data_IF_771502867218
#
_entry.id   IF_771502867218
#
_cell.length_a   1.000
_cell.length_b   1.000
_cell.length_c   1.000
_cell.angle_alpha   90.00
_cell.angle_beta   90.00
_cell.angle_gamma   90.00
#
_symmetry.space_group_name_H-M   'P 1'
#
loop_
_entity.id
_entity.type
_entity.pdbx_description
1 polymer ?
#
# COMPACT_ATOMS: atom_id res chain seq x y z
N UNK A 1 -17.34 27.16 -7.45
CA UNK A 1 -15.95 27.98 -8.19
C UNK A 1 -14.87 26.99 -8.23
N UNK A 2 -14.72 26.34 -9.42
CA UNK A 2 -13.73 25.42 -9.81
C UNK A 2 -12.05 26.77 -9.53
N UNK A 3 -11.99 26.53 -8.35
CA UNK A 3 -10.44 27.68 -8.04
C UNK A 3 -9.48 26.09 -8.98
N UNK A 4 -9.34 26.91 -10.60
CA UNK A 4 -7.95 26.43 -10.87
C UNK A 4 -6.64 25.89 -10.55
N UNK A 5 -6.50 25.01 -10.30
CA UNK A 5 -5.35 24.41 -9.01
C UNK A 5 -4.00 25.07 -9.89
N UNK A 6 -3.68 25.94 -9.33
CA UNK A 6 -2.19 26.68 -9.39
C UNK A 6 -0.99 25.79 -8.30
N UNK A 7 -0.17 25.66 -8.82
CA UNK A 7 1.06 24.88 -7.96
C UNK A 7 1.34 25.76 -6.94
N UNK A 8 2.06 24.88 -5.78
CA UNK A 8 1.69 25.89 -4.45
C UNK A 8 3.76 26.93 -4.97
N UNK A 9 3.32 28.20 -4.51
CA UNK A 9 4.39 28.80 -4.61
C UNK A 9 5.67 28.63 -3.59
N UNK A 10 7.31 28.43 -3.89
CA UNK A 10 8.02 28.25 -2.73
C UNK A 10 7.98 29.64 -1.74
N UNK A 11 7.97 29.26 -0.54
CA UNK A 11 8.43 30.38 0.30
C UNK A 11 9.36 30.97 0.42
N UNK A 12 9.07 32.42 0.35
CA UNK A 12 10.21 33.44 0.18
C UNK A 12 11.31 33.27 1.60
N UNK A 13 11.18 32.37 2.54
CA UNK A 13 11.86 32.10 3.71
C UNK A 13 11.72 31.04 3.77
N UNK A 14 12.92 29.98 4.25
CA UNK A 14 12.56 28.69 4.80
C UNK A 14 12.71 28.13 6.26
N UNK A 15 11.31 27.85 7.15
CA UNK A 15 11.68 27.80 7.45
C UNK A 15 12.59 26.40 8.31
N UNK A 16 13.06 26.02 9.52
CA UNK A 16 13.66 24.89 9.85
C UNK A 16 13.09 23.78 9.11
N UNK A 17 11.72 23.37 9.31
CA UNK A 17 11.12 22.82 8.94
C UNK A 17 11.30 22.22 7.15
N UNK A 18 11.02 23.40 6.36
CA UNK A 18 11.51 23.60 5.18
C UNK A 18 13.07 22.98 5.02
N UNK A 19 13.60 23.50 5.49
CA UNK A 19 15.59 23.31 5.24
C UNK A 19 15.45 21.64 5.80
N UNK A 20 15.32 21.34 6.66
CA UNK A 20 15.33 19.67 7.02
C UNK A 20 14.41 18.94 5.70
N UNK A 21 13.64 19.20 5.19
CA UNK A 21 13.13 18.77 4.48
C UNK A 21 13.93 18.49 2.67
N UNK A 22 14.05 19.94 2.71
CA UNK A 22 14.70 19.64 1.43
C UNK A 22 16.20 19.78 1.48
N UNK A 23 16.59 19.33 2.63
CA UNK A 23 18.10 18.50 2.80
C UNK A 23 17.95 16.90 2.74
N UNK A 24 16.69 16.08 2.97
CA UNK A 24 16.41 14.83 2.90
C UNK A 24 16.12 15.03 1.30
N UNK A 25 15.34 15.93 0.94
CA UNK A 25 15.18 15.64 -0.49
C UNK A 25 16.03 15.73 -1.54
N UNK A 26 17.00 16.72 -1.30
CA UNK A 26 18.12 16.22 -2.28
C UNK A 26 18.99 15.31 -2.07
N UNK A 27 19.18 15.14 -0.88
CA UNK A 27 20.18 13.69 -0.09
C UNK A 27 19.52 12.47 -1.11
N UNK A 28 18.31 12.08 -1.43
CA UNK A 28 17.62 11.52 -2.01
C UNK A 28 17.82 11.16 -3.47
N UNK A 29 17.54 12.50 -3.52
CA UNK A 29 17.80 12.68 -5.01
C UNK A 29 19.35 12.42 -5.63
N UNK A 30 20.14 12.75 -4.91
CA UNK A 30 21.36 12.45 -5.50
C UNK A 30 21.81 11.10 -5.47
N UNK A 31 21.31 10.30 -4.22
CA UNK A 31 21.93 8.93 -4.02
C UNK A 31 20.89 8.05 -4.94
N UNK A 32 19.65 8.67 -5.25
CA UNK A 32 19.19 8.18 -7.13
C UNK A 32 20.06 8.13 -8.23
N UNK A 33 21.10 9.36 -7.98
CA UNK A 33 21.72 9.41 -9.59
C UNK A 33 23.33 9.26 -9.44
N UNK A 34 23.33 8.58 -8.04
CA UNK A 34 24.59 7.60 -8.11
C UNK A 34 24.80 5.74 -8.87
N UNK A 35 25.38 5.90 -9.82
CA UNK A 35 25.31 4.55 -10.79
C UNK A 35 25.39 3.60 -9.41
N UNK A 36 25.92 3.12 -8.58
CA UNK A 36 26.10 2.12 -7.92
C UNK A 36 24.94 1.80 -7.04
N UNK A 37 23.92 2.75 -6.80
CA UNK A 37 22.37 2.91 -6.24
C UNK A 37 22.04 1.63 -7.40
N UNK A 38 20.89 0.81 -5.99
CA UNK A 38 20.42 -0.19 -6.34
C UNK A 38 19.17 0.31 -7.46
N UNK A 39 18.70 1.51 -7.17
CA UNK A 39 17.49 2.40 -8.06
C UNK A 39 18.15 3.27 -9.39
N UNK A 40 19.52 3.02 -9.84
CA UNK A 40 19.94 3.95 -10.62
C UNK A 40 19.38 3.42 -11.94
N UNK A 41 19.25 2.31 -11.93
CA UNK A 41 18.50 1.90 -13.51
C UNK A 41 17.49 2.38 -13.88
N UNK A 42 16.46 2.87 -12.89
CA UNK A 42 15.24 3.01 -12.79
C UNK A 42 15.53 4.70 -13.07
N UNK A 43 15.93 5.21 -11.75
CA UNK A 43 15.46 6.03 -11.27
C UNK A 43 16.22 7.30 -11.66
N UNK A 44 18.11 6.77 -12.04
CA UNK A 44 19.26 7.73 -11.92
C UNK A 44 19.06 8.38 -13.25
N UNK A 45 19.03 7.98 -14.21
CA UNK A 45 18.44 9.02 -15.69
C UNK A 45 17.14 9.90 -15.95
N UNK A 46 16.15 9.19 -15.09
CA UNK A 46 14.93 10.42 -14.41
C UNK A 46 15.80 11.57 -13.78
N UNK A 47 16.07 11.23 -12.91
CA UNK A 47 16.58 12.10 -12.10
C UNK A 47 17.53 13.77 -12.64
N UNK A 48 18.38 12.74 -13.44
CA UNK A 48 19.41 13.79 -13.54
C UNK A 48 18.85 14.47 -15.62
N UNK A 49 17.53 14.02 -16.12
CA UNK A 49 17.03 14.66 -17.06
C UNK A 49 16.13 15.96 -16.92
N UNK A 50 15.76 15.86 -15.57
CA UNK A 50 14.90 17.07 -14.87
C UNK A 50 15.65 18.15 -13.67
N UNK A 51 16.24 19.18 -14.15
CA UNK A 51 16.49 20.00 -13.30
C UNK A 51 15.90 20.79 -12.60
N UNK A 52 15.98 20.98 -11.39
CA UNK A 52 14.94 21.18 -10.73
C UNK A 52 13.52 20.42 -10.05
N UNK A 53 14.18 19.16 -10.13
CA UNK A 53 12.88 18.52 -9.85
C UNK A 53 12.50 18.63 -8.26
N UNK A 54 13.64 18.73 -7.52
CA UNK A 54 13.65 19.11 -5.77
C UNK A 54 13.03 20.40 -6.00
N UNK A 55 12.73 21.57 -6.93
CA UNK A 55 11.84 22.56 -6.55
C UNK A 55 10.30 22.05 -6.68
N UNK A 56 10.55 21.17 -8.15
CA UNK A 56 8.90 20.84 -8.22
C UNK A 56 8.43 20.24 -7.31
N UNK A 57 9.19 18.94 -6.74
CA UNK A 57 8.43 18.32 -5.72
C UNK A 57 8.05 18.96 -4.60
N UNK A 58 8.76 19.85 -4.15
CA UNK A 58 8.63 20.98 -2.55
C UNK A 58 7.56 21.64 -3.11
N UNK A 59 6.99 22.34 -4.75
CA UNK A 59 5.71 22.80 -5.21
C UNK A 59 4.15 22.09 -4.79
N UNK A 60 5.23 20.95 -4.80
CA UNK A 60 3.72 19.61 -4.99
C UNK A 60 2.97 19.40 -3.21
N UNK A 61 3.95 20.06 -2.83
CA UNK A 61 3.80 19.78 -1.21
C UNK A 61 2.72 20.88 -0.73
N UNK A 62 1.26 20.48 0.29
CA UNK A 62 0.69 21.44 0.42
C UNK A 62 0.90 22.36 1.54
N UNK A 63 0.83 23.81 1.38
CA UNK A 63 1.38 24.55 2.70
C UNK A 63 0.81 23.94 4.19
N UNK A 64 0.17 23.15 4.70
CA UNK A 64 -0.69 22.94 5.33
C UNK A 64 0.41 21.93 6.38
N UNK A 65 0.97 21.12 5.32
CA UNK A 65 2.42 20.54 5.58
C UNK A 65 3.25 20.77 6.49
N UNK A 66 3.60 21.95 5.64
CA UNK A 66 5.20 22.85 6.71
C UNK A 66 4.63 23.55 7.92
N UNK A 67 3.19 23.97 7.90
CA UNK A 67 2.78 24.54 9.31
C UNK A 67 2.45 23.34 10.60
N UNK A 68 2.10 22.24 9.77
CA UNK A 68 2.62 20.90 10.77
C UNK A 68 4.21 20.63 11.41
N UNK A 69 4.39 20.78 10.56
CA UNK A 69 6.23 20.40 10.95
C UNK A 69 7.07 21.41 11.35
N UNK A 70 6.34 22.78 11.18
CA UNK A 70 6.79 23.54 12.22
C UNK A 70 6.76 23.78 13.39
N UNK A 71 5.15 22.80 13.39
CA UNK A 71 5.17 23.16 15.57
C UNK A 71 5.22 21.45 15.79
N UNK A 72 4.69 21.90 17.06
CA UNK A 72 4.60 20.29 18.10
C UNK A 72 4.12 19.31 17.25
N UNK A 73 4.22 18.53 17.23
CA UNK A 73 3.74 16.97 16.38
C UNK A 73 2.54 16.20 17.26
N UNK A 74 1.64 15.82 16.98
CA UNK A 74 0.58 15.18 17.51
C UNK A 74 -0.82 15.13 16.77
N UNK A 75 -1.29 14.19 17.37
CA UNK A 75 -2.60 13.71 16.27
C UNK A 75 -3.33 14.95 16.14
N UNK A 76 -4.36 15.70 16.93
CA UNK A 76 -4.65 16.90 16.90
C UNK A 76 -4.23 17.70 15.65
N UNK A 77 -2.92 18.26 15.73
CA UNK A 77 -1.90 19.09 14.54
C UNK A 77 -2.13 18.66 13.57
N UNK A 78 -2.62 17.55 13.21
CA UNK A 78 -2.88 16.52 12.24
C UNK A 78 -3.86 17.09 11.10
N UNK A 79 -4.58 17.18 11.83
CA UNK A 79 -5.96 17.47 11.20
C UNK A 79 -6.54 18.63 10.16
N UNK A 80 -6.10 20.05 10.70
CA UNK A 80 -5.58 20.60 9.15
C UNK A 80 -5.03 20.08 8.31
N UNK A 81 -3.93 19.03 8.16
CA UNK A 81 -3.52 18.52 7.26
C UNK A 81 -4.59 17.87 6.06
N UNK A 82 -6.09 17.52 6.40
CA UNK A 82 -7.09 16.78 5.88
C UNK A 82 -7.42 16.93 4.39
N UNK A 83 -7.46 18.30 4.24
CA UNK A 83 -7.16 18.81 2.75
C UNK A 83 -8.57 17.93 1.55
N UNK A 84 -8.44 18.01 0.60
CA UNK A 84 -9.52 17.60 -0.30
C UNK A 84 -9.22 15.72 -0.28
N UNK A 85 -10.14 15.31 0.47
CA UNK A 85 -9.64 13.50 0.47
C UNK A 85 -10.63 13.04 -0.49
N UNK A 86 -11.52 13.96 -1.42
CA UNK A 86 -12.26 13.26 -2.17
C UNK A 86 -12.08 13.67 -3.70
N UNK A 87 -10.64 14.57 -4.04
CA UNK A 87 -10.08 14.80 -4.77
C UNK A 87 -10.03 13.02 -5.99
N UNK A 88 -10.03 13.49 -7.57
CA UNK A 88 -9.67 12.22 -8.47
C UNK A 88 -7.96 12.46 -8.74
N UNK A 89 -7.68 13.17 -8.17
CA UNK A 89 -5.90 13.44 -8.27
C UNK A 89 -5.33 12.54 -8.00
N UNK A 90 -4.43 12.16 -8.74
CA UNK A 90 -2.66 11.55 -7.95
C UNK A 90 -2.22 12.69 -6.76
N UNK A 91 -1.67 11.34 -5.52
CA UNK A 91 -1.34 12.14 -4.54
C UNK A 91 -0.93 11.22 -3.34
N UNK A 92 -0.19 12.11 -2.54
CA UNK A 92 0.54 11.23 -1.46
C UNK A 92 -0.62 11.46 -0.09
N UNK A 93 -0.97 10.43 0.66
CA UNK A 93 -1.91 11.11 1.76
C UNK A 93 -1.04 10.21 2.77
N UNK A 94 -1.19 11.18 4.06
CA UNK A 94 -0.72 10.69 5.34
C UNK A 94 -1.77 10.10 5.69
N UNK A 95 -1.47 8.90 7.25
CA UNK A 95 -2.51 8.26 7.91
C UNK A 95 -2.46 8.55 9.27
N UNK A 96 -2.17 9.21 10.53
CA UNK A 96 -1.74 9.55 11.47
C UNK A 96 -2.83 8.58 12.84
N UNK A 97 -2.41 7.29 13.21
CA UNK A 97 -3.23 6.83 14.32
C UNK A 97 -2.87 5.96 15.06
N UNK A 98 -3.82 6.99 16.53
CA UNK A 98 -3.82 7.02 17.74
C UNK A 98 -4.56 5.98 17.93
N UNK A 99 -3.31 4.59 18.24
CA UNK A 99 -3.32 3.28 19.12
C UNK A 99 -4.16 3.04 20.42
N UNK A 100 -4.33 1.93 20.86
CA UNK A 100 -5.20 1.89 22.28
C UNK A 100 -4.31 1.84 23.03
N UNK A 101 -2.87 1.48 22.61
CA UNK A 101 -1.69 1.99 23.69
C UNK A 101 -0.97 3.48 23.72
N UNK A 102 -2.21 4.72 23.21
CA UNK A 102 -1.88 5.90 23.10
C UNK A 102 -0.47 6.17 22.57
N UNK A 103 0.05 5.57 21.23
CA UNK A 103 1.46 5.78 20.65
C UNK A 103 0.82 6.23 19.58
N UNK A 104 0.77 7.02 18.71
CA UNK A 104 1.22 7.70 17.29
C UNK A 104 1.65 7.32 16.59
N UNK A 105 1.01 6.68 15.64
CA UNK A 105 1.96 6.05 14.23
C UNK A 105 1.20 6.65 13.07
N UNK A 106 2.44 6.49 12.02
CA UNK A 106 2.64 7.05 10.80
C UNK A 106 2.07 6.17 9.69
N UNK A 107 1.50 6.36 8.96
CA UNK A 107 1.50 5.69 7.83
C UNK A 107 1.60 6.72 6.75
N UNK A 108 2.89 6.78 5.41
CA UNK A 108 2.50 7.71 4.37
C UNK A 108 2.34 6.56 3.48
N UNK A 109 1.48 7.14 2.43
CA UNK A 109 1.33 6.47 0.57
C UNK A 109 0.68 7.12 -0.13
N UNK A 110 0.98 6.66 -1.96
CA UNK A 110 0.03 7.15 -2.72
C UNK A 110 -0.48 6.67 -3.53
N UNK A 111 -1.34 7.29 -4.23
CA UNK A 111 -2.32 6.98 -4.73
C UNK A 111 -2.37 7.80 -6.55
N UNK A 112 -3.10 7.25 -7.44
CA UNK A 112 -3.41 7.74 -8.61
C UNK A 112 -4.54 8.37 -8.73
N UNK A 113 -5.55 7.84 -7.46
CA UNK A 113 -6.77 8.68 -7.46
C UNK A 113 -6.81 8.20 -5.99
N UNK A 114 -6.81 9.82 -5.12
CA UNK A 114 -7.02 9.64 -3.86
C UNK A 114 -8.69 9.29 -3.64
N UNK A 115 -9.45 9.51 -4.05
CA UNK A 115 -10.78 9.31 -3.14
C UNK A 115 -11.37 7.76 -3.08
N UNK A 116 -10.72 7.08 -4.55
CA UNK A 116 -10.92 5.57 -4.55
C UNK A 116 -10.62 5.00 -3.26
N UNK A 117 -8.73 5.53 -3.23
CA UNK A 117 -8.11 4.74 -1.87
C UNK A 117 -8.62 5.21 -0.66
N UNK A 118 -8.85 6.63 -0.43
CA UNK A 118 -8.88 6.61 0.65
C UNK A 118 -10.77 5.88 1.12
N UNK A 119 -11.61 5.68 0.42
CA UNK A 119 -12.16 5.13 0.51
C UNK A 119 -12.17 3.31 0.78
N UNK A 120 -11.17 2.59 0.39
CA UNK A 120 -10.69 1.52 0.91
C UNK A 120 -10.59 1.86 2.04
N UNK A 121 -9.31 2.64 2.63
CA UNK A 121 -8.92 2.75 3.90
C UNK A 121 -9.99 3.14 5.17
N UNK A 122 -11.03 3.36 4.78
CA UNK A 122 -11.99 3.72 5.63
C UNK A 122 -13.08 2.26 5.45
N UNK A 123 -12.76 1.40 4.57
CA UNK A 123 -14.28 0.48 4.06
C UNK A 123 -13.59 -0.74 5.32
N UNK A 124 -14.27 -1.39 6.09
CA UNK A 124 -13.72 -2.49 7.04
C UNK A 124 -13.84 -3.92 5.75
N UNK A 125 -14.49 -3.96 5.14
CA UNK A 125 -14.79 -5.04 4.66
C UNK A 125 -13.43 -5.54 2.99
N UNK A 126 -12.82 -4.03 2.90
CA UNK A 126 -11.98 -4.07 2.65
C UNK A 126 -10.75 -4.42 3.07
N UNK A 127 -10.18 -3.80 4.26
CA UNK A 127 -9.06 -4.06 5.09
C UNK A 127 -8.90 -5.11 5.56
N UNK A 128 -10.52 -6.06 5.98
CA UNK A 128 -10.41 -6.99 6.16
C UNK A 128 -9.77 -8.20 4.85
N UNK A 129 -10.23 -8.12 4.00
CA UNK A 129 -9.73 -9.29 2.76
C UNK A 129 -8.28 -8.78 2.13
N UNK A 130 -7.62 -7.32 2.65
CA UNK A 130 -6.61 -6.88 1.88
C UNK A 130 -5.57 -6.66 3.44
N UNK A 131 -5.33 -7.52 4.42
CA UNK A 131 -4.35 -7.39 5.09
C UNK A 131 -3.33 -6.89 5.08
N UNK A 132 -2.85 -5.82 5.99
CA UNK A 132 -1.47 -5.12 5.98
C UNK A 132 -1.07 -4.86 7.62
N UNK A 133 -0.34 -4.15 7.96
CA UNK A 133 0.51 -3.38 9.37
C UNK A 133 -0.73 -1.62 9.15
N UNK A 134 -0.67 -1.22 8.34
CA UNK A 134 -1.39 -0.12 8.12
C UNK A 134 -2.78 -0.54 8.86
N UNK A 135 -3.36 -1.82 8.51
CA UNK A 135 -4.78 -2.03 8.22
C UNK A 135 -5.00 -2.57 10.29
N UNK A 136 -4.45 -3.57 10.18
CA UNK A 136 -3.76 -3.95 11.71
C UNK A 136 -3.71 -2.69 12.47
N UNK A 137 -3.08 -1.89 12.44
CA UNK A 137 -3.04 -0.52 12.83
C UNK A 137 -4.79 0.11 13.08
N UNK A 138 -5.00 0.42 12.03
CA UNK A 138 -6.49 1.30 11.96
C UNK A 138 -7.30 -0.07 13.12
N UNK A 139 -7.36 -0.96 12.92
CA UNK A 139 -8.22 -2.05 13.52
C UNK A 139 -8.26 -1.38 15.42
N UNK A 140 -6.99 -1.74 15.63
CA UNK A 140 -6.50 -1.38 16.84
C UNK A 140 -6.14 0.16 17.56
N UNK A 141 -7.33 0.93 16.87
CA UNK A 141 -6.90 2.58 17.07
C UNK A 141 -8.13 3.12 17.86
N UNK A 142 -7.91 4.14 18.38
CA UNK A 142 -9.14 5.02 19.28
C UNK A 142 -9.53 6.36 17.98
N UNK A 143 -8.59 6.68 17.07
CA UNK A 143 -9.14 7.46 16.11
C UNK A 143 -7.74 7.53 15.51
N UNK A 144 -8.01 7.84 14.10
CA UNK A 144 -7.28 8.41 12.99
C UNK A 144 -7.58 9.61 12.44
N UNK A 145 -6.33 10.29 11.67
CA UNK A 145 -6.80 11.75 10.87
C UNK A 145 -5.60 11.16 9.77
N UNK A 146 -6.91 11.41 8.49
CA UNK A 146 -5.87 11.10 7.21
C UNK A 146 -6.05 12.96 6.77
N UNK A 147 -5.12 12.94 6.14
CA UNK A 147 -3.97 14.07 5.47
C UNK A 147 -3.79 14.22 3.97
N UNK A 148 -3.96 15.27 3.14
CA UNK A 148 -3.31 15.08 2.21
C UNK A 148 -1.77 16.00 2.01
N UNK A 149 -0.60 14.74 1.94
CA UNK A 149 0.66 15.44 1.72
C UNK A 149 1.36 16.47 0.22
N UNK A 150 0.39 15.76 -0.73
CA UNK A 150 1.06 16.26 -1.73
C UNK A 150 -0.01 16.04 -3.20
N UNK A 151 -0.18 16.63 -3.68
CA UNK A 151 -1.25 16.36 -4.82
C UNK A 151 -0.21 16.92 -6.16
N UNK A 152 -0.33 15.57 -7.22
CA UNK A 152 0.07 16.24 -8.74
C UNK A 152 -0.43 17.28 -9.47
N UNK A 153 -0.18 18.13 -10.02
CA UNK A 153 -0.58 18.98 -10.81
C UNK A 153 -1.55 17.95 -12.08
N UNK A 154 -2.97 18.57 -12.53
CA UNK A 154 -4.15 18.29 -13.02
C UNK A 154 -3.05 17.98 -14.52
N UNK A 155 -3.37 17.18 -15.31
CA UNK A 155 -2.88 16.94 -16.86
C UNK A 155 -3.10 17.98 -17.97
N UNK A 156 -3.87 19.33 -17.52
CA UNK A 156 -4.62 20.15 -18.09
C UNK A 156 -3.76 21.11 -17.42
N UNK A 157 -2.82 21.04 -17.21
CA UNK A 157 -1.82 21.66 -15.68
C UNK A 157 -0.56 22.19 -16.51
N UNK A 158 -0.39 21.28 -18.52
CA UNK A 158 0.90 21.20 -18.63
C UNK A 158 0.94 19.87 -18.60
N UNK A 159 0.76 19.19 -18.33
CA UNK A 159 0.79 17.31 -18.35
C UNK A 159 2.19 16.99 -18.16
N UNK A 160 2.38 16.09 -19.22
CA UNK A 160 3.98 15.90 -19.73
C UNK A 160 4.69 16.63 -19.48
N UNK A 161 4.48 17.93 -20.11
CA UNK A 161 5.21 19.29 -19.87
C UNK A 161 6.36 19.65 -19.08
N UNK A 162 5.50 19.26 -17.86
CA UNK A 162 5.96 19.76 -16.39
C UNK A 162 6.89 19.17 -15.60
N UNK A 163 7.95 19.34 -15.35
CA UNK A 163 8.98 18.32 -14.73
C UNK A 163 9.11 17.30 -13.78
N UNK A 164 9.24 15.46 -14.69
CA UNK A 164 8.82 14.82 -13.50
C UNK A 164 7.87 14.19 -14.02
N UNK A 165 6.99 14.79 -14.89
CA UNK A 165 5.62 14.36 -15.78
C UNK A 165 5.32 13.42 -16.48
N UNK A 166 6.63 13.30 -17.16
CA UNK A 166 6.78 12.30 -17.89
C UNK A 166 6.64 10.91 -17.47
N UNK A 167 7.10 10.74 -16.15
CA UNK A 167 6.65 9.60 -15.57
C UNK A 167 5.98 9.99 -14.14
N UNK A 168 4.55 9.99 -14.12
CA UNK A 168 4.03 10.24 -12.88
C UNK A 168 4.27 9.26 -11.71
N UNK A 169 4.38 7.87 -12.39
CA UNK A 169 4.42 6.65 -11.24
C UNK A 169 6.07 6.85 -10.42
N UNK A 170 7.11 7.36 -11.10
CA UNK A 170 8.19 7.68 -10.44
C UNK A 170 8.13 9.06 -9.50
N UNK A 171 7.39 9.98 -9.72
CA UNK A 171 7.59 10.96 -9.09
C UNK A 171 6.38 10.84 -7.57
N UNK A 172 5.67 10.39 -8.43
CA UNK A 172 4.46 9.54 -6.85
C UNK A 172 5.95 9.00 -6.04
N UNK A 173 6.60 7.92 -6.56
CA UNK A 173 7.36 7.09 -5.69
C UNK A 173 8.05 7.92 -5.05
N UNK A 174 9.07 8.88 -5.93
CA UNK A 174 10.08 9.50 -4.86
C UNK A 174 9.26 10.58 -3.69
N UNK A 175 8.09 10.97 -3.99
CA UNK A 175 7.53 11.93 -3.36
C UNK A 175 6.83 10.92 -1.96
N UNK A 176 6.31 9.88 -2.46
CA UNK A 176 6.17 8.93 -0.72
C UNK A 176 7.16 8.70 -0.40
N UNK A 177 8.43 8.07 -0.91
CA UNK A 177 9.78 8.06 -0.01
C UNK A 177 10.22 9.00 0.74
N UNK A 178 10.34 10.28 0.25
CA UNK A 178 10.59 11.72 0.20
C UNK A 178 9.33 11.89 1.75
N UNK A 179 8.37 11.65 1.38
CA UNK A 179 7.50 12.14 2.96
C UNK A 179 7.64 11.02 3.74
N UNK A 180 7.88 9.90 3.54
CA UNK A 180 7.92 8.54 4.30
C UNK A 180 9.21 9.27 5.10
N UNK A 181 10.37 9.53 4.62
CA UNK A 181 11.59 9.91 5.33
C UNK A 181 11.10 11.25 6.18
N UNK A 182 10.51 12.25 5.94
CA UNK A 182 10.58 13.58 6.43
C UNK A 182 9.14 13.06 7.91
N UNK A 183 8.39 12.20 7.62
CA UNK A 183 6.92 12.28 8.67
C UNK A 183 7.84 10.37 9.46
N UNK A 184 9.17 10.36 9.09
CA UNK A 184 9.82 9.05 9.89
C UNK A 184 9.23 7.74 10.18
N UNK A 185 8.29 7.47 8.70
CA UNK A 185 7.03 5.79 8.48
C UNK A 185 7.97 4.89 8.30
N UNK A 186 9.02 5.09 8.08
CA UNK A 186 9.73 4.12 7.04
C UNK A 186 10.15 2.91 8.11
N UNK A 187 10.88 1.85 8.25
CA UNK A 187 11.49 0.80 9.04
C UNK A 187 12.69 2.04 9.44
N UNK A 188 13.25 1.15 10.47
CA UNK A 188 14.56 1.76 10.93
C UNK A 188 15.56 1.84 10.14
N UNK A 189 16.07 0.73 9.54
CA UNK A 189 16.76 0.28 8.33
C UNK A 189 16.81 0.63 7.04
N UNK A 190 15.59 1.04 7.06
CA UNK A 190 15.54 2.75 5.84
C UNK A 190 15.90 3.51 6.13
N UNK A 191 15.50 3.87 7.33
CA UNK A 191 15.57 5.57 7.70
C UNK A 191 17.01 5.41 7.88
N UNK A 192 18.02 4.74 8.68
CA UNK A 192 19.16 5.21 8.55
C UNK A 192 20.32 4.59 7.57
N UNK A 193 19.63 4.12 5.98
CA UNK A 193 20.22 4.03 4.84
C UNK A 193 19.62 5.11 3.93
N UNK A 194 18.55 5.84 3.96
CA UNK A 194 18.28 6.71 3.37
C UNK A 194 17.84 8.55 4.46
N UNK A 195 18.33 8.70 5.47
CA UNK A 195 18.40 9.96 5.83
C UNK A 195 19.67 10.45 5.69
N UNK A 196 20.14 11.90 5.34
CA UNK A 196 21.35 12.16 5.54
C UNK A 196 21.65 12.11 6.99
N UNK A 197 23.26 11.89 7.05
CA UNK A 197 24.30 11.62 8.10
C UNK A 197 24.05 12.79 9.56
N UNK A 198 23.76 12.55 10.62
CA UNK A 198 23.72 13.21 12.02
C UNK A 198 21.83 13.52 11.80
N UNK A 199 21.39 13.09 10.96
CA UNK A 199 19.87 13.19 11.03
C UNK A 199 19.18 12.06 11.73
N UNK A 200 18.08 12.41 13.03
CA UNK A 200 17.12 11.62 13.98
C UNK A 200 16.72 10.68 13.09
N UNK A 201 16.37 9.40 13.68
CA UNK A 201 15.51 8.47 12.46
C UNK A 201 14.23 8.49 13.36
N UNK A 202 14.43 9.18 14.80
CA UNK A 202 12.92 9.46 15.66
C UNK A 202 12.53 10.38 15.28
N UNK A 203 11.18 10.53 15.51
CA UNK A 203 10.24 12.41 15.47
C UNK A 203 9.66 11.69 17.20
N UNK A 204 9.66 12.80 17.91
CA UNK A 204 8.87 12.97 18.64
C UNK A 204 7.99 14.19 19.24
N UNK A 205 6.76 14.09 19.79
CA UNK A 205 5.43 14.90 19.88
C UNK A 205 4.87 14.71 21.08
N UNK A 206 3.52 14.76 20.82
CA UNK A 206 2.60 15.06 22.34
C UNK A 206 2.39 13.79 22.79
N UNK A 207 2.49 13.12 22.01
CA UNK A 207 1.99 11.50 22.23
C UNK A 207 3.39 10.47 22.69
N UNK A 208 4.71 11.19 22.71
CA UNK A 208 5.92 10.62 22.81
C UNK A 208 6.19 10.44 21.09
N UNK A 209 7.43 9.36 20.88
CA UNK A 209 7.59 9.17 19.63
C UNK A 209 6.76 8.76 19.41
N UNK A 210 7.07 9.28 17.62
CA UNK A 210 5.75 8.46 16.46
C UNK A 210 6.27 7.14 16.25
N UNK A 211 5.53 6.49 15.65
CA UNK A 211 6.31 5.18 14.94
C UNK A 211 5.87 5.26 13.25
N UNK A 212 6.26 4.70 12.59
CA UNK A 212 6.24 4.42 11.49
C UNK A 212 5.51 2.66 10.97
N UNK A 213 4.90 2.78 10.06
CA UNK A 213 3.73 1.83 9.63
C UNK A 213 4.56 1.33 8.35
N UNK A 214 5.09 2.44 7.60
CA UNK A 214 5.29 2.24 5.99
C UNK A 214 6.62 0.49 6.39
N UNK A 215 5.89 -0.43 5.41
CA UNK A 215 7.43 -1.21 5.63
C UNK A 215 7.88 -2.10 4.06
N UNK A 216 7.50 -1.26 3.49
CA UNK A 216 8.28 -2.11 1.80
C UNK A 216 8.89 -0.06 1.19
N UNK A 217 9.72 -0.14 0.57
CA UNK A 217 10.52 0.84 0.23
C UNK A 217 9.52 1.61 -0.63
N UNK A 218 9.18 2.81 -1.19
CA UNK A 218 8.36 3.46 -1.64
C UNK A 218 8.63 3.19 -3.34
N UNK A 219 10.13 3.29 -3.26
CA UNK A 219 11.19 3.36 -4.61
C UNK A 219 11.21 1.73 -5.47
N UNK A 220 10.49 0.85 -4.59
CA UNK A 220 10.50 -0.54 -5.06
C UNK A 220 8.95 -0.88 -5.81
N UNK A 221 8.54 0.24 -5.51
CA UNK A 221 6.74 0.10 -6.35
C UNK A 221 6.74 0.04 -7.46
N UNK A 222 6.19 -0.93 -8.52
CA UNK A 222 6.09 -1.89 -9.65
C UNK A 222 6.73 -2.52 -10.09
N UNK A 223 8.15 -2.36 -9.36
CA UNK A 223 9.29 -3.83 -9.25
C UNK A 223 8.27 -4.97 -8.88
N UNK A 224 8.85 -6.23 -9.66
CA UNK A 224 8.33 -7.42 -9.01
C UNK A 224 9.76 -7.94 -8.00
N UNK A 225 10.45 -7.01 -7.79
CA UNK A 225 11.93 -7.83 -6.93
C UNK A 225 12.17 -6.96 -5.39
N UNK A 226 10.76 -6.66 -4.74
CA UNK A 226 10.68 -6.27 -3.69
C UNK A 226 11.47 -6.87 -2.08
N UNK A 227 11.89 -6.41 -1.77
CA UNK A 227 12.91 -7.08 -0.31
C UNK A 227 11.90 -6.89 0.76
N UNK A 228 11.72 -7.84 1.31
CA UNK A 228 10.84 -8.23 2.37
C UNK A 228 11.57 -7.79 3.43
N UNK A 229 11.21 -6.24 4.85
CA UNK A 229 11.86 -5.83 5.52
C UNK A 229 11.76 -6.94 6.53
N UNK A 230 12.71 -7.45 7.29
CA UNK A 230 12.49 -7.81 9.09
C UNK A 230 11.90 -7.17 9.69
N UNK A 231 11.06 -7.67 10.19
CA UNK A 231 10.11 -6.64 11.41
C UNK A 231 10.56 -6.86 12.69
N UNK A 232 11.24 -8.49 13.12
CA UNK A 232 11.89 -8.73 14.00
C UNK A 232 13.05 -8.04 15.08
N UNK A 233 13.39 -7.12 14.76
CA UNK A 233 14.12 -5.62 15.73
C UNK A 233 13.24 -5.31 16.44
N UNK A 234 11.97 -5.30 16.04
CA UNK A 234 10.85 -3.91 15.81
C UNK A 234 10.87 -3.84 17.45
N UNK A 235 11.10 -2.63 17.97
CA UNK A 235 10.43 -2.25 18.96
C UNK A 235 8.98 -1.87 19.50
N UNK A 236 8.54 -1.56 18.49
CA UNK A 236 7.16 -1.41 18.38
C UNK A 236 6.35 -2.15 18.79
N UNK A 237 5.65 -2.20 20.26
CA UNK A 237 4.76 -3.23 20.57
C UNK A 237 3.13 -3.53 19.64
N UNK A 238 2.49 -2.97 18.72
CA UNK A 238 1.90 -3.48 17.42
C UNK A 238 2.43 -3.91 17.15
N UNK A 239 3.68 -3.47 16.39
CA UNK A 239 4.48 -4.28 15.34
C UNK A 239 4.73 -5.87 15.67
N UNK A 240 5.38 -5.92 17.29
CA UNK A 240 5.24 -7.34 17.24
C UNK A 240 3.98 -8.21 17.62
N UNK A 241 3.19 -7.49 18.07
CA UNK A 241 1.90 -8.29 18.09
C UNK A 241 1.64 -8.54 16.75
N UNK A 242 1.94 -7.74 15.69
CA UNK A 242 1.06 -8.24 14.58
C UNK A 242 2.25 -9.24 13.85
N UNK A 243 3.27 -9.43 14.22
CA UNK A 243 4.37 -10.34 13.66
C UNK A 243 3.78 -12.07 14.73
N UNK A 244 3.72 -11.94 15.82
CA UNK A 244 2.84 -12.97 15.85
C UNK A 244 1.46 -13.48 16.01
N UNK A 245 1.07 -12.47 15.63
CA UNK A 245 -0.82 -12.42 15.04
C UNK A 245 -1.00 -13.10 13.99
N UNK A 246 0.49 -12.79 12.82
CA UNK A 246 0.65 -13.36 11.45
C UNK A 246 0.81 -14.91 11.58
N UNK A 247 2.15 -14.68 12.38
CA UNK A 247 2.50 -16.34 12.63
C UNK A 247 1.32 -17.44 13.27
N UNK A 248 0.22 -16.88 13.65
CA UNK A 248 -0.94 -17.58 14.71
C UNK A 248 -1.81 -18.03 13.54
N UNK A 249 -1.87 -17.02 12.38
CA UNK A 249 -3.19 -17.00 11.79
C UNK A 249 -2.83 -18.13 10.16
N UNK A 250 -0.88 -17.66 10.18
CA UNK A 250 -0.67 -18.86 9.31
C UNK A 250 -0.50 -20.16 8.80
N UNK A 251 -0.84 -20.30 10.29
CA UNK A 251 -0.35 -21.73 10.61
C UNK A 251 -1.99 -22.12 10.82
N UNK A 252 -3.41 -21.64 10.96
CA UNK A 252 -4.13 -21.74 11.17
C UNK A 252 -5.16 -21.95 9.88
N UNK A 253 -4.62 -21.03 9.09
CA UNK A 253 -4.96 -20.82 7.33
C UNK A 253 -4.60 -22.02 6.74
N UNK A 254 -3.31 -22.30 6.68
CA UNK A 254 -2.81 -23.69 6.05
C UNK A 254 -3.74 -24.51 6.32
N UNK A 255 -3.77 -25.06 7.78
CA UNK A 255 -4.31 -26.19 8.11
C UNK A 255 -5.85 -26.02 7.19
N UNK A 256 -6.67 -24.92 7.71
CA UNK A 256 -8.00 -24.78 7.04
C UNK A 256 -8.08 -25.23 5.56
N UNK A 257 -7.21 -24.43 4.81
CA UNK A 257 -6.96 -24.64 3.27
C UNK A 257 -6.80 -26.50 3.38
N UNK A 258 -5.92 -26.67 3.31
CA UNK A 258 -5.23 -28.01 3.41
C UNK A 258 -6.83 -29.14 3.25
N UNK A 259 -7.30 -28.68 4.68
CA UNK A 259 -8.60 -29.59 4.87
C UNK A 259 -9.53 -29.43 4.15
N UNK A 260 -9.90 -28.22 3.23
CA UNK A 260 -11.13 -27.75 2.50
C UNK A 260 -11.06 -28.22 0.99
N UNK A 261 -9.22 -28.02 0.48
CA UNK A 261 -9.15 -29.20 -0.31
C UNK A 261 -9.29 -30.72 0.18
N UNK A 262 -8.94 -31.60 0.98
CA UNK A 262 -9.07 -32.59 1.43
C UNK A 262 -10.73 -33.27 1.25
N UNK A 263 -11.23 -31.89 1.82
CA UNK A 263 -12.77 -32.28 2.02
C UNK A 263 -13.61 -32.56 0.25
N UNK A 264 -13.22 -31.62 -0.58
CA UNK A 264 -13.75 -31.17 -2.41
C UNK A 264 -13.14 -32.25 -2.29
N UNK A 265 -11.90 -32.69 -2.54
CA UNK A 265 -11.33 -34.55 -3.39
C UNK A 265 -12.29 -35.42 -2.92
N UNK A 266 -12.66 -35.48 -1.34
CA UNK A 266 -13.22 -36.61 -0.82
C UNK A 266 -14.52 -36.33 -1.68
N UNK A 267 -15.24 -35.22 -2.12
CA UNK A 267 -16.71 -34.86 -2.43
C UNK A 267 -16.75 -35.37 -4.05
N UNK A 268 -15.66 -35.05 -4.61
CA UNK A 268 -15.52 -35.02 -6.14
C UNK A 268 -15.28 -36.68 -5.94
N UNK A 269 -14.42 -37.40 -5.78
CA UNK A 269 -14.51 -38.99 -5.45
C UNK A 269 -15.83 -39.74 -5.63
N UNK A 270 -16.10 -38.91 -4.80
CA UNK A 270 -18.09 -40.04 -4.40
C UNK A 270 -18.75 -39.82 -5.34
N UNK A 271 -18.94 -38.19 -5.78
CA UNK A 271 -19.57 -38.33 -7.47
C UNK A 271 -19.31 -39.09 -8.17
N UNK A 272 -18.34 -39.07 -8.25
CA UNK A 272 -17.59 -39.94 -9.25
C UNK A 272 -18.13 -41.50 -9.41
N UNK A 273 -17.80 -41.54 -8.20
CA UNK A 273 -18.12 -43.24 -7.72
C UNK A 273 -19.75 -43.55 -7.97
N UNK A 274 -20.75 -42.48 -7.44
CA UNK A 274 -22.04 -42.45 -7.74
C UNK A 274 -22.23 -42.51 -9.65
N UNK A 275 -21.57 -41.56 -10.23
CA UNK A 275 -22.08 -41.53 -11.40
C UNK A 275 -21.63 -42.41 -12.10
N UNK A 276 -20.79 -43.13 -11.44
CA UNK A 276 -20.13 -44.54 -12.22
C UNK A 276 -20.59 -45.93 -12.35
N UNK A 277 -21.17 -45.55 -10.75
CA UNK A 277 -22.77 -46.69 -10.46
C UNK A 277 -23.87 -46.31 -10.95
N UNK A 278 -24.09 -45.28 -11.13
CA UNK A 278 -25.62 -45.06 -12.06
C UNK A 278 -25.39 -45.43 -13.93
N UNK A 279 -24.06 -44.92 -14.34
CA UNK A 279 -23.80 -45.34 -15.80
C UNK A 279 -23.65 -47.35 -15.80
N UNK A 280 -23.35 -48.12 -14.22
CA UNK A 280 -23.24 -49.57 -14.84
C UNK A 280 -24.66 -49.90 -14.85
N UNK A 281 -25.78 -49.49 -13.64
CA UNK A 281 -27.31 -49.70 -13.60
C UNK A 281 -27.78 -49.68 -15.04
N UNK A 282 -27.84 -48.06 -15.76
CA UNK A 282 -28.64 -48.17 -17.03
C UNK A 282 -27.84 -48.73 -17.70
N UNK A 283 -26.90 -49.36 -18.03
CA UNK A 283 -26.32 -50.37 -19.27
C UNK A 283 -27.00 -51.51 -18.90
N UNK A 284 -26.53 -51.87 -17.55
CA UNK A 284 -27.26 -53.27 -17.35
C UNK A 284 -28.95 -53.45 -17.50
N UNK A 285 -29.32 -52.58 -17.10
CA UNK A 285 -30.93 -52.01 -17.73
C UNK A 285 -31.17 -52.13 -19.37
N UNK A 286 -30.51 -51.23 -19.96
CA UNK A 286 -30.53 -51.59 -21.50
C UNK A 286 -30.33 -52.93 -21.76
N UNK A 287 -29.03 -53.66 -21.18
CA UNK A 287 -28.94 -54.87 -22.04
C UNK A 287 -30.33 -55.64 -21.90
N UNK A 288 -30.80 -55.61 -20.76
CA UNK A 288 -31.49 -56.76 -20.10
C UNK A 288 -32.77 -56.54 -21.00
N UNK A 289 -33.16 -55.07 -21.08
CA UNK A 289 -34.23 -54.46 -22.45
C UNK A 289 -34.00 -55.32 -23.63
N UNK A 290 -32.75 -55.16 -24.41
CA UNK A 290 -32.82 -55.69 -25.61
C UNK A 290 -32.70 -57.37 -25.54
N UNK A 291 -32.19 -57.80 -24.77
CA UNK A 291 -32.61 -59.20 -24.65
C UNK A 291 -34.03 -59.74 -24.42
N UNK A 292 -34.76 -59.32 -24.07
CA UNK A 292 -36.42 -59.31 -24.12
C UNK A 292 -36.66 -58.74 -25.55
N UNK A 293 -36.28 -58.04 -26.05
CA UNK A 293 -36.92 -56.92 -26.98
C UNK A 293 -36.58 -58.02 -28.61
N UNK A 294 -36.13 -58.44 -28.58
CA UNK A 294 -35.35 -59.60 -29.59
C UNK A 294 -36.31 -61.00 -29.88
N UNK A 295 -36.29 -61.38 -28.35
CA UNK A 295 -37.49 -62.54 -28.32
C UNK A 295 -38.92 -62.37 -28.75
N UNK A 296 -39.68 -61.10 -29.27
CA UNK A 296 -40.78 -61.09 -29.40
C UNK A 296 -40.86 -60.79 -31.01
N UNK A 297 -40.16 -60.67 -31.72
CA UNK A 297 -39.80 -60.44 -32.94
C UNK A 297 -39.80 -61.77 -33.96
N UNK A 298 -39.40 -62.92 -33.11
CA UNK A 298 -39.74 -63.99 -34.85
C UNK A 298 -40.91 -65.25 -34.26
N UNK A 299 -42.44 -64.31 -33.65
CA UNK A 299 -43.16 -65.30 -33.41
C UNK A 299 -44.53 -64.79 -33.76
N UNK A 300 -44.73 -64.10 -35.25
CA UNK A 300 -45.93 -63.97 -35.63
C UNK A 300 -45.92 -63.98 -37.22
N UNK A 301 -45.00 -65.13 -38.22
CA UNK A 301 -45.61 -65.27 -39.42
C UNK A 301 -45.86 -66.45 -39.68
N UNK A 302 -47.14 -67.09 -39.99
CA UNK A 302 -47.80 -68.24 -40.96
C UNK A 302 -47.80 -68.97 -39.75
#
# INVERSE_FOLDING_TARGET
TSTASRMNDLPTQFTPAHVEARTILKHLLSSLEEPESKHYARYGKWVERHPGLDDFCFRCIRPHVWTYLNGRWSLDALKPIGGDLRTGASAIYLNGILGLDKRVRIYVGQARSLRPRIAQHLNFRYRRDNPSLHYYALQRSIYNAIGVLAALPSPTMGGHALTGMEDPALLLNVLEMWMGLVFRSLPASMLEEWLPEGMSSKKEGKEGVFGGLNIRCPLDQGDSKSDWIDLSESDDPLVRDYKGGASAKTSLDQNEAANEVEKRKKEYAEKARKLNQGQKEMVLSMNTLIAFGMGALLGFSL
#
